data_IF_331926762016
#
_entry.id   IF_331926762016
#
_cell.length_a   1.000
_cell.length_b   1.000
_cell.length_c   1.000
_cell.angle_alpha   90.00
_cell.angle_beta   90.00
_cell.angle_gamma   90.00
#
_symmetry.space_group_name_H-M   'P 1'
#
loop_
_entity.id
_entity.type
_entity.pdbx_description
1 polymer ?
#
# COMPACT_ATOMS: atom_id res chain seq x y z
N UNK A 1 28.41 -3.02 -17.18
CA UNK A 1 26.82 -4.14 -16.35
C UNK A 1 27.65 -3.60 -14.76
N UNK A 2 26.78 -2.43 -14.13
CA UNK A 2 26.80 -2.82 -12.86
C UNK A 2 25.82 -3.78 -12.64
N UNK A 3 25.37 -4.42 -11.33
CA UNK A 3 24.54 -4.89 -10.53
C UNK A 3 23.99 -3.93 -9.34
N UNK A 4 23.00 -4.22 -9.19
CA UNK A 4 21.98 -3.22 -8.08
C UNK A 4 21.37 -4.48 -7.59
N UNK A 5 20.71 -4.48 -6.04
CA UNK A 5 19.85 -5.11 -5.18
C UNK A 5 19.07 -4.14 -4.69
N UNK A 6 17.70 -4.70 -4.92
CA UNK A 6 16.29 -4.43 -4.02
C UNK A 6 16.02 -5.58 -3.05
N UNK A 7 15.47 -4.73 -1.78
CA UNK A 7 15.35 -5.13 -0.56
C UNK A 7 14.08 -5.08 -0.57
N UNK A 8 13.04 -5.77 -0.33
CA UNK A 8 11.75 -5.62 0.14
C UNK A 8 11.40 -6.61 1.27
N UNK A 9 10.72 -6.18 2.72
CA UNK A 9 10.99 -6.26 4.09
C UNK A 9 9.19 -6.08 4.07
N UNK A 10 8.18 -6.96 3.32
CA UNK A 10 7.12 -6.70 3.54
C UNK A 10 6.39 -7.58 5.46
N UNK A 11 5.46 -7.62 5.67
CA UNK A 11 4.51 -7.78 7.15
C UNK A 11 5.62 -9.55 7.23
N UNK A 12 5.50 -10.70 6.17
CA UNK A 12 5.26 -12.15 6.39
C UNK A 12 6.74 -12.60 5.88
N UNK A 13 7.76 -11.74 5.24
CA UNK A 13 8.63 -12.20 4.28
C UNK A 13 9.91 -11.33 4.07
N UNK A 14 10.98 -11.38 3.81
CA UNK A 14 12.03 -10.69 2.70
C UNK A 14 12.27 -11.12 1.56
N UNK A 15 11.97 -10.41 0.46
CA UNK A 15 12.68 -10.97 -0.98
C UNK A 15 13.58 -9.61 -1.19
N UNK A 16 14.39 -10.92 -2.29
CA UNK A 16 15.65 -9.62 -2.25
C UNK A 16 16.10 -10.13 -4.42
N UNK A 17 16.23 -9.18 -5.17
CA UNK A 17 16.58 -8.94 -6.53
C UNK A 17 17.71 -8.32 -6.57
N UNK A 18 18.45 -9.13 -7.14
CA UNK A 18 19.66 -8.55 -8.03
C UNK A 18 19.86 -8.25 -9.95
N UNK A 19 19.41 -6.60 -10.20
CA UNK A 19 19.06 -6.49 -11.15
C UNK A 19 20.72 -5.54 -12.50
N UNK A 20 20.18 -5.54 -13.35
CA UNK A 20 21.06 -5.40 -13.90
C UNK A 20 20.71 -3.52 -13.82
N UNK A 21 21.56 -2.92 -13.54
CA UNK A 21 21.46 -1.42 -13.05
C UNK A 21 20.78 -0.50 -14.60
N UNK A 22 21.36 -0.65 -15.68
CA UNK A 22 20.99 -0.07 -16.58
C UNK A 22 19.20 -0.60 -17.59
N UNK A 23 18.89 -2.06 -17.59
CA UNK A 23 18.08 -2.28 -18.17
C UNK A 23 17.34 -2.89 -16.48
N UNK A 24 17.12 -3.11 -15.88
CA UNK A 24 15.81 -3.09 -14.78
C UNK A 24 16.37 -5.08 -14.68
N UNK A 25 16.18 -5.91 -15.39
CA UNK A 25 16.59 -7.21 -15.94
C UNK A 25 16.67 -7.63 -14.60
N UNK A 26 16.02 -8.98 -13.96
CA UNK A 26 16.16 -9.36 -12.71
C UNK A 26 17.31 -10.42 -13.12
N UNK A 27 18.53 -10.87 -13.00
CA UNK A 27 19.32 -11.45 -12.78
C UNK A 27 19.15 -12.72 -11.37
N UNK A 28 19.21 -12.77 -10.99
CA UNK A 28 19.08 -13.68 -9.30
C UNK A 28 17.75 -13.35 -8.91
N UNK A 29 17.38 -14.05 -7.80
CA UNK A 29 16.71 -13.22 -6.77
C UNK A 29 16.33 -14.50 -5.33
N UNK A 30 16.40 -14.09 -4.46
CA UNK A 30 16.35 -14.58 -2.91
C UNK A 30 14.66 -14.07 -2.15
N UNK A 31 14.67 -15.47 -1.83
CA UNK A 31 13.43 -15.01 -0.45
C UNK A 31 13.61 -15.87 0.83
N UNK A 32 12.73 -15.08 2.15
CA UNK A 32 12.90 -15.58 3.28
C UNK A 32 11.73 -15.19 3.85
N UNK A 33 10.97 -16.35 4.63
CA UNK A 33 9.97 -15.96 5.53
C UNK A 33 10.36 -15.25 6.65
N UNK A 34 9.29 -14.41 7.33
CA UNK A 34 9.76 -13.90 8.83
C UNK A 34 9.31 -15.16 9.61
N UNK A 35 9.83 -15.58 10.52
CA UNK A 35 9.90 -16.20 11.85
C UNK A 35 8.58 -15.63 12.25
N UNK A 36 7.71 -16.75 12.94
CA UNK A 36 6.41 -16.49 13.06
C UNK A 36 6.80 -16.48 14.89
N UNK A 37 6.44 -15.20 15.15
CA UNK A 37 6.23 -14.75 16.73
C UNK A 37 5.20 -15.22 17.33
N UNK A 38 5.36 -15.76 18.93
CA UNK A 38 4.36 -15.90 20.01
C UNK A 38 3.55 -14.95 20.11
N UNK A 39 3.30 -13.72 19.66
CA UNK A 39 2.39 -12.37 19.37
C UNK A 39 1.80 -12.81 18.27
N UNK A 40 2.34 -12.87 17.18
CA UNK A 40 1.19 -13.60 16.23
C UNK A 40 0.16 -14.56 16.55
N UNK A 41 0.44 -15.87 17.75
CA UNK A 41 -0.56 -16.58 17.28
C UNK A 41 -1.67 -16.01 18.49
N UNK A 42 -1.16 -14.46 19.15
CA UNK A 42 -2.12 -13.88 20.23
C UNK A 42 -2.90 -12.65 19.28
N UNK A 43 -2.91 -12.75 18.16
CA UNK A 43 -3.68 -11.27 17.54
C UNK A 43 -3.16 -9.98 17.96
N UNK A 44 -1.61 -10.20 18.71
CA UNK A 44 -0.90 -8.93 18.64
C UNK A 44 -0.32 -8.86 17.29
N UNK A 45 0.23 -8.17 16.71
CA UNK A 45 1.09 -7.58 15.83
C UNK A 45 2.25 -7.06 16.03
N UNK A 46 2.92 -7.66 16.66
CA UNK A 46 4.79 -7.17 16.91
C UNK A 46 5.62 -8.01 16.62
N UNK A 47 6.24 -7.23 16.06
CA UNK A 47 7.86 -8.13 15.77
C UNK A 47 8.99 -7.41 16.35
N UNK A 48 9.91 -8.51 16.47
CA UNK A 48 11.74 -8.00 16.97
C UNK A 48 12.08 -8.01 15.70
N UNK A 49 12.55 -6.46 15.50
CA UNK A 49 13.05 -6.22 14.41
C UNK A 49 14.36 -7.25 13.68
N UNK A 50 15.08 -7.46 14.72
CA UNK A 50 15.89 -8.63 14.22
C UNK A 50 16.11 -9.95 13.29
N UNK A 51 14.35 -10.17 13.70
CA UNK A 51 13.91 -11.12 12.79
C UNK A 51 14.11 -10.72 11.42
N UNK A 52 13.69 -9.66 11.05
CA UNK A 52 13.88 -8.71 9.83
C UNK A 52 15.17 -8.83 8.93
N UNK A 53 15.97 -8.80 9.88
CA UNK A 53 17.80 -9.03 9.84
C UNK A 53 18.01 -9.92 9.80
N UNK A 54 17.61 -11.28 10.28
CA UNK A 54 17.82 -12.63 9.91
C UNK A 54 17.51 -13.47 8.58
N UNK A 55 15.87 -12.84 8.46
CA UNK A 55 15.37 -13.10 7.25
C UNK A 55 16.02 -12.66 5.51
N UNK A 56 16.12 -11.35 6.41
CA UNK A 56 17.39 -11.07 5.23
C UNK A 56 18.67 -11.26 4.73
N UNK A 57 19.18 -12.13 5.73
CA UNK A 57 20.65 -12.39 5.58
C UNK A 57 20.32 -14.34 5.03
N UNK A 58 19.31 -14.77 5.80
CA UNK A 58 18.83 -15.91 4.44
C UNK A 58 18.13 -15.70 3.08
N UNK A 59 17.71 -14.47 2.90
CA UNK A 59 16.98 -14.30 1.79
C UNK A 59 18.39 -13.89 0.86
N UNK A 60 19.86 -13.72 1.51
CA UNK A 60 20.63 -12.99 0.67
C UNK A 60 21.54 -14.41 -0.06
N UNK A 61 21.31 -15.42 0.45
CA UNK A 61 22.36 -16.81 0.42
C UNK A 61 22.54 -17.20 -0.56
N UNK A 62 23.72 -18.09 -0.87
CA UNK A 62 24.04 -18.49 -2.36
C UNK A 62 24.68 -17.61 -3.14
N UNK A 63 25.26 -16.26 -2.96
CA UNK A 63 26.04 -15.32 -3.74
C UNK A 63 25.04 -14.33 -3.90
N UNK A 64 24.03 -14.05 -3.99
CA UNK A 64 22.81 -13.41 -4.26
C UNK A 64 23.68 -11.56 -4.44
N UNK A 65 23.96 -11.46 -3.44
CA UNK A 65 24.85 -9.80 -3.17
C UNK A 65 26.25 -9.92 -4.20
N UNK A 66 26.47 -10.84 -4.53
CA UNK A 66 27.80 -10.93 -4.97
C UNK A 66 28.28 -10.11 -6.55
N UNK A 67 28.95 -9.02 -6.33
CA UNK A 67 29.31 -7.90 -7.38
C UNK A 67 28.11 -6.76 -7.28
N UNK A 68 27.18 -6.88 -6.17
CA UNK A 68 26.28 -5.65 -6.21
C UNK A 68 27.05 -4.63 -5.43
N UNK A 69 27.02 -3.78 -6.46
CA UNK A 69 27.39 -2.23 -7.01
C UNK A 69 26.41 -0.74 -5.23
N UNK A 70 25.19 -1.54 -5.46
CA UNK A 70 24.38 -0.64 -4.74
C UNK A 70 22.87 -1.50 -4.46
N UNK A 71 22.79 -1.04 -2.67
CA UNK A 71 21.38 -1.66 -2.11
C UNK A 71 20.02 -0.40 -1.93
N UNK A 72 18.99 -0.92 -2.72
CA UNK A 72 17.99 -0.32 -1.95
C UNK A 72 17.05 -1.16 -0.59
N UNK A 73 16.52 -0.39 -0.24
CA UNK A 73 15.52 -1.17 0.67
C UNK A 73 13.84 -0.88 0.74
N UNK A 74 13.32 -1.45 0.62
CA UNK A 74 11.79 -1.10 0.94
C UNK A 74 11.35 -2.32 1.90
N UNK A 75 10.42 -1.32 2.67
CA UNK A 75 10.13 -2.31 3.66
C UNK A 75 8.48 -2.03 3.93
N UNK A 76 7.27 -3.35 4.85
CA UNK A 76 6.16 -2.03 5.45
C UNK A 76 6.06 -1.20 6.04
N UNK A 77 4.69 -0.15 5.56
CA UNK A 77 4.97 1.47 6.05
C UNK A 77 4.17 1.27 7.69
N UNK A 78 4.31 2.68 8.13
CA UNK A 78 3.65 2.72 9.17
C UNK A 78 4.04 1.79 10.77
N UNK A 79 4.33 0.75 10.77
CA UNK A 79 5.31 0.31 12.07
C UNK A 79 6.06 1.11 12.79
N UNK A 80 5.99 0.98 13.90
CA UNK A 80 6.65 1.80 14.86
C UNK A 80 7.55 0.76 15.59
N UNK A 81 9.02 1.24 15.35
CA UNK A 81 10.46 0.43 16.18
C UNK A 81 11.15 2.22 16.86
N UNK A 82 10.53 2.25 18.31
CA UNK A 82 10.96 3.07 19.26
C UNK A 82 12.29 3.04 19.66
N UNK A 83 13.00 3.33 19.91
CA UNK A 83 14.66 3.62 20.48
C UNK A 83 14.83 4.95 21.63
N UNK A 84 15.45 4.38 22.37
CA UNK A 84 16.00 5.66 23.64
C UNK A 84 16.94 6.10 23.01
N UNK A 85 17.57 7.30 23.69
CA UNK A 85 18.29 8.33 23.71
C UNK A 85 19.75 7.31 23.15
N UNK A 86 20.16 5.78 23.71
CA UNK A 86 21.32 5.08 23.75
C UNK A 86 21.31 4.37 22.33
N UNK A 87 19.74 4.64 21.30
CA UNK A 87 20.05 3.38 20.06
C UNK A 87 19.29 2.08 20.73
N UNK A 88 18.41 2.11 21.86
CA UNK A 88 18.96 0.85 22.47
C UNK A 88 16.89 0.52 21.96
N UNK A 89 16.66 -0.23 21.47
CA UNK A 89 15.24 -0.90 21.56
C UNK A 89 14.39 -0.57 22.42
N UNK A 90 13.52 -0.17 22.68
CA UNK A 90 12.17 0.39 23.72
C UNK A 90 11.46 -1.20 24.32
N UNK A 91 11.26 -1.40 23.05
CA UNK A 91 10.60 -2.38 23.01
C UNK A 91 9.78 -3.25 21.67
N UNK A 92 9.70 -4.50 21.51
CA UNK A 92 9.43 -4.96 19.84
C UNK A 92 8.66 -4.13 18.95
N UNK A 93 9.07 -3.69 17.62
CA UNK A 93 8.34 -2.96 17.02
C UNK A 93 6.30 -3.24 16.77
N UNK A 94 6.04 -2.52 16.64
CA UNK A 94 4.26 -2.38 16.75
C UNK A 94 3.94 -2.42 15.52
N UNK A 95 3.52 -3.11 14.36
CA UNK A 95 3.30 -3.47 13.07
C UNK A 95 2.27 -2.78 12.77
N UNK A 96 2.13 -2.26 11.59
CA UNK A 96 0.89 -1.72 10.94
C UNK A 96 -0.66 -1.98 10.84
N UNK A 97 -0.35 -3.58 10.68
CA UNK A 97 -1.81 -4.34 10.92
C UNK A 97 -2.20 -4.31 12.68
N UNK A 98 -1.22 -3.78 13.61
CA UNK A 98 -2.04 -3.50 15.06
C UNK A 98 -3.03 -2.63 15.26
N UNK A 99 -4.52 -3.43 15.21
CA UNK A 99 -5.44 -2.34 15.95
C UNK A 99 -5.65 -1.70 16.82
N UNK A 100 -4.61 -2.05 18.18
CA UNK A 100 -4.41 -1.72 19.51
C UNK A 100 -4.71 -0.19 20.01
N UNK A 101 -4.25 0.26 18.50
CA UNK A 101 -3.95 1.90 18.73
C UNK A 101 -5.46 2.28 17.82
N UNK A 102 -6.68 1.70 17.53
CA UNK A 102 -7.83 2.48 17.11
C UNK A 102 -8.56 3.45 17.83
N UNK A 103 -8.56 3.35 19.17
CA UNK A 103 -9.04 4.67 19.62
C UNK A 103 -7.94 5.69 20.33
N UNK A 104 -6.73 5.41 20.14
CA UNK A 104 -5.39 6.45 20.28
C UNK A 104 -5.68 7.44 19.15
N UNK A 105 -6.13 6.69 17.89
CA UNK A 105 -6.57 6.93 16.84
C UNK A 105 -7.80 8.18 16.37
N UNK A 106 -8.76 8.03 17.19
CA UNK A 106 -10.00 8.35 17.31
C UNK A 106 -9.33 9.78 18.18
N UNK A 107 -8.44 9.36 19.29
CA UNK A 107 -8.35 10.12 20.29
C UNK A 107 -7.95 11.89 19.87
N UNK A 108 -7.04 11.35 18.87
CA UNK A 108 -6.11 12.22 18.20
C UNK A 108 -6.88 12.99 16.93
N UNK A 109 -7.64 12.24 16.03
CA UNK A 109 -8.44 12.59 15.71
C UNK A 109 -9.12 14.25 16.13
N UNK A 110 -9.69 13.82 17.12
CA UNK A 110 -10.77 14.76 18.12
C UNK A 110 -10.19 15.29 18.64
N UNK A 111 -8.55 15.64 18.76
CA UNK A 111 -7.84 16.44 19.93
C UNK A 111 -7.60 17.26 19.15
N UNK A 112 -6.88 17.28 17.55
CA UNK A 112 -7.12 18.45 16.39
C UNK A 112 -7.83 19.12 16.26
N UNK A 113 -9.14 18.54 16.39
CA UNK A 113 -10.27 19.23 15.48
C UNK A 113 -11.15 18.71 14.60
N UNK A 114 -10.51 17.78 14.40
CA UNK A 114 -11.46 16.80 13.32
C UNK A 114 -10.62 16.47 12.17
N UNK A 115 -11.53 15.54 11.20
CA UNK A 115 -10.46 15.12 9.91
C UNK A 115 -9.85 15.84 8.94
N UNK A 116 -10.94 17.30 9.21
CA UNK A 116 -10.62 18.15 8.34
C UNK A 116 -9.01 19.22 8.53
N UNK A 117 -9.00 19.09 10.01
CA UNK A 117 -7.75 19.53 10.28
C UNK A 117 -6.79 19.01 10.09
N UNK A 118 -6.96 17.88 10.24
CA UNK A 118 -5.67 16.37 10.31
C UNK A 118 -5.24 16.48 8.71
N UNK A 119 -6.44 16.69 7.75
CA UNK A 119 -5.74 16.44 6.25
C UNK A 119 -4.78 17.97 5.84
N UNK A 120 -5.46 18.93 6.11
CA UNK A 120 -5.28 20.44 6.00
C UNK A 120 -3.72 20.60 6.40
N UNK A 121 -3.03 19.87 7.47
CA UNK A 121 -2.08 19.68 7.80
C UNK A 121 -0.33 18.81 7.66
N UNK A 122 -1.34 17.06 7.30
CA UNK A 122 -0.24 16.14 6.91
C UNK A 122 -1.44 15.19 5.71
N UNK A 123 -2.24 16.19 4.71
CA UNK A 123 -2.64 15.34 4.20
C UNK A 123 -3.78 14.10 4.22
N UNK A 124 -4.00 13.49 5.19
CA UNK A 124 -4.32 12.42 5.74
C UNK A 124 -5.14 12.43 7.17
N UNK A 125 -5.72 11.45 7.22
CA UNK A 125 -6.66 11.39 9.06
C UNK A 125 -5.68 9.96 9.53
N UNK A 126 -5.36 10.15 10.19
CA UNK A 126 -4.55 9.02 11.39
C UNK A 126 -5.23 8.15 11.76
N UNK A 127 -5.52 6.53 11.04
CA UNK A 127 -5.75 5.44 11.64
C UNK A 127 -5.26 5.07 12.54
N UNK A 128 -5.66 3.27 13.28
CA UNK A 128 -4.70 2.51 14.00
C UNK A 128 -3.36 1.73 12.90
N UNK A 129 -3.58 2.14 11.58
CA UNK A 129 -2.45 2.18 11.30
C UNK A 129 -1.40 2.68 10.93
N UNK A 130 -1.27 4.57 11.46
CA UNK A 130 -0.31 5.08 11.38
C UNK A 130 0.79 4.98 12.85
N UNK A 131 1.86 5.56 12.46
CA UNK A 131 2.93 5.65 13.79
C UNK A 131 2.38 6.39 14.77
N UNK A 132 1.94 7.41 14.51
CA UNK A 132 1.40 8.44 15.70
C UNK A 132 0.29 8.27 16.35
N UNK A 133 -0.61 6.99 16.08
CA UNK A 133 -1.56 6.45 16.48
C UNK A 133 -1.17 5.39 17.46
N UNK A 134 0.37 4.86 17.38
CA UNK A 134 0.78 4.11 18.11
C UNK A 134 1.44 4.59 19.51
N UNK A 135 2.20 6.02 18.60
CA UNK A 135 2.58 6.72 19.75
C UNK A 135 1.90 7.31 20.84
N UNK A 136 0.93 7.27 20.49
CA UNK A 136 -0.31 7.97 21.57
C UNK A 136 -0.83 6.61 22.06
N UNK A 137 -0.94 5.19 21.57
CA UNK A 137 -1.50 4.02 22.65
C UNK A 137 -0.07 3.61 23.51
N UNK A 138 1.02 4.35 23.09
CA UNK A 138 2.16 3.63 24.17
C UNK A 138 2.13 4.73 25.10
N UNK A 139 1.97 5.89 24.89
CA UNK A 139 1.71 7.06 26.04
C UNK A 139 0.54 6.73 26.71
N UNK A 140 -0.11 6.11 26.31
CA UNK A 140 -1.40 6.09 27.69
C UNK A 140 -1.69 4.40 28.14
N UNK A 141 -1.20 3.50 27.32
CA UNK A 141 -0.98 1.96 27.75
C UNK A 141 0.22 1.67 28.72
N UNK A 142 1.29 2.10 27.78
CA UNK A 142 2.93 1.88 28.13
C UNK A 142 3.22 3.01 28.63
N UNK A 143 3.16 3.60 30.10
CA UNK A 143 3.68 4.65 29.78
C UNK A 143 5.40 5.43 30.42
N UNK A 144 5.41 4.43 30.96
CA UNK A 144 7.25 3.91 30.92
C UNK A 144 7.83 3.95 29.65
N UNK A 145 7.55 3.22 29.06
CA UNK A 145 8.27 2.55 27.69
C UNK A 145 8.01 4.27 26.84
N UNK A 146 6.98 4.91 26.66
CA UNK A 146 6.73 5.71 26.01
C UNK A 146 7.55 7.03 26.39
N UNK A 147 7.85 7.29 27.63
CA UNK A 147 8.69 7.99 28.09
C UNK A 147 10.42 7.87 27.83
N UNK A 148 10.60 6.44 27.67
CA UNK A 148 11.84 6.34 26.96
C UNK A 148 12.07 6.73 25.27
N UNK A 149 11.14 6.67 24.62
CA UNK A 149 11.08 6.96 23.05
C UNK A 149 12.12 8.11 23.00
N UNK A 150 13.33 8.03 22.42
CA UNK A 150 13.85 9.34 22.07
C UNK A 150 13.93 9.16 20.76
N UNK A 151 13.58 8.53 19.62
CA UNK A 151 13.67 8.07 18.51
C UNK A 151 12.64 7.19 17.76
N UNK A 152 12.18 7.30 16.68
CA UNK A 152 11.19 6.70 15.95
C UNK A 152 11.83 6.15 14.63
N UNK A 153 12.17 5.13 14.36
CA UNK A 153 12.15 4.33 12.62
C UNK A 153 11.36 3.45 12.31
N UNK A 154 10.95 3.77 10.91
CA UNK A 154 10.36 2.85 10.69
C UNK A 154 11.07 1.81 9.93
N UNK A 155 10.20 0.80 9.22
CA UNK A 155 10.69 -0.70 9.37
C UNK A 155 12.36 -0.44 8.30
N UNK A 156 12.08 -0.22 7.09
CA UNK A 156 13.52 0.49 6.39
C UNK A 156 14.40 1.57 6.47
N UNK A 157 13.66 2.61 7.07
CA UNK A 157 14.91 3.28 7.77
C UNK A 157 16.04 2.32 8.93
N UNK A 158 15.17 1.09 10.19
CA UNK A 158 16.11 0.97 10.84
C UNK A 158 16.75 -0.24 9.62
N UNK A 159 16.56 -0.85 9.06
CA UNK A 159 17.20 -1.77 7.97
C UNK A 159 18.36 -1.04 7.25
N UNK A 160 18.09 -0.14 7.28
CA UNK A 160 18.72 0.97 6.64
C UNK A 160 20.26 1.19 7.26
N UNK A 161 19.43 1.59 8.29
CA UNK A 161 20.72 1.78 9.68
C UNK A 161 21.54 0.84 10.22
N UNK A 162 21.10 -0.36 10.21
CA UNK A 162 21.62 -1.50 10.64
C UNK A 162 22.97 -2.01 9.25
N UNK A 163 22.54 -1.93 7.60
CA UNK A 163 23.51 -1.84 6.81
C UNK A 163 24.07 -0.93 7.02
N UNK A 164 24.06 0.00 7.63
CA UNK A 164 25.46 1.13 7.30
C UNK A 164 25.93 0.85 8.84
N UNK A 165 25.60 0.07 9.45
CA UNK A 165 26.72 -0.18 10.83
C UNK A 165 26.52 0.78 11.75
N UNK A 166 25.37 1.09 12.21
CA UNK A 166 24.79 2.43 13.16
C UNK A 166 25.35 3.24 13.21
N UNK A 167 25.66 4.26 12.10
CA UNK A 167 25.56 5.92 11.77
C UNK A 167 25.20 6.21 13.57
N UNK A 168 25.56 7.70 13.50
CA UNK A 168 25.27 8.62 14.37
C UNK A 168 23.65 9.16 13.22
N UNK A 169 23.56 9.21 11.65
CA UNK A 169 23.04 10.04 11.57
C UNK A 169 21.74 9.08 11.01
N UNK A 170 20.54 9.58 10.86
CA UNK A 170 19.34 8.08 10.78
C UNK A 170 18.79 9.06 9.30
N UNK A 171 18.67 8.30 8.66
CA UNK A 171 17.44 8.36 7.29
C UNK A 171 16.20 8.16 7.05
N UNK A 172 15.39 8.79 6.11
CA UNK A 172 14.22 8.33 5.53
C UNK A 172 13.74 8.64 4.76
N UNK A 173 13.27 8.42 3.85
CA UNK A 173 12.62 9.06 2.79
C UNK A 173 11.34 9.54 2.77
N UNK A 174 10.97 10.24 1.85
CA UNK A 174 9.72 11.33 1.84
C UNK A 174 8.10 10.52 2.05
N UNK A 175 8.56 9.34 1.14
CA UNK A 175 7.20 8.70 0.96
C UNK A 175 6.72 7.38 2.19
N UNK A 176 7.54 7.17 2.80
CA UNK A 176 7.74 6.59 4.06
C UNK A 176 7.11 7.59 5.61
N UNK A 177 8.20 8.40 5.38
CA UNK A 177 7.73 9.57 6.22
C UNK A 177 6.30 10.58 6.20
N UNK A 178 5.87 10.43 5.24
CA UNK A 178 4.29 10.56 4.98
C UNK A 178 3.25 9.74 5.49
N UNK A 179 3.91 8.52 5.64
CA UNK A 179 3.46 7.02 6.53
C UNK A 179 3.13 7.89 8.33
N UNK A 180 3.84 8.42 8.88
CA UNK A 180 3.93 8.83 10.61
C UNK A 180 3.14 8.81 10.69
N UNK A 181 1.99 10.31 10.19
CA UNK A 181 1.19 11.13 10.78
C UNK A 181 2.39 12.35 11.21
N UNK A 182 3.51 12.26 11.63
CA UNK A 182 3.84 13.70 11.78
C UNK A 182 4.79 14.41 11.00
N UNK A 183 4.86 13.80 9.69
CA UNK A 183 5.76 14.52 8.80
C UNK A 183 4.65 14.88 7.65
N UNK A 184 4.82 16.31 7.48
CA UNK A 184 4.05 16.42 6.39
C UNK A 184 4.12 16.56 4.37
N UNK A 185 3.52 15.89 3.60
CA UNK A 185 4.06 15.96 2.33
C UNK A 185 3.69 16.87 1.80
N UNK A 186 2.78 18.17 2.38
CA UNK A 186 2.29 19.24 2.02
C UNK A 186 3.06 20.56 2.11
N UNK A 187 3.98 20.03 2.85
CA UNK A 187 4.96 21.06 3.73
C UNK A 187 6.54 20.54 3.56
N UNK A 188 6.44 19.29 3.30
CA UNK A 188 7.99 18.82 3.49
C UNK A 188 8.82 18.74 4.57
N UNK A 189 8.01 18.98 5.80
CA UNK A 189 8.23 19.34 7.39
C UNK A 189 8.12 18.65 8.53
N UNK A 190 8.50 17.99 9.37
CA UNK A 190 8.09 17.19 10.52
C UNK A 190 7.43 18.25 11.60
N UNK A 191 6.44 17.83 12.08
CA UNK A 191 5.46 18.36 12.78
C UNK A 191 5.59 17.57 14.34
N UNK A 192 6.48 18.41 15.40
CA UNK A 192 7.20 17.80 16.11
C UNK A 192 5.44 18.30 17.18
N UNK A 193 4.65 19.29 17.38
CA UNK A 193 3.86 19.39 17.73
C UNK A 193 2.59 18.28 18.02
N UNK A 194 2.55 17.54 16.96
CA UNK A 194 1.84 16.46 16.94
C UNK A 194 2.35 15.59 17.67
N UNK A 195 3.77 15.08 17.24
CA UNK A 195 4.26 14.12 18.07
C UNK A 195 4.33 14.48 19.60
N UNK A 196 4.49 15.33 19.87
CA UNK A 196 4.07 15.99 21.72
C UNK A 196 2.32 15.95 21.47
N UNK A 197 1.58 16.08 20.97
CA UNK A 197 0.26 15.82 21.00
C UNK A 197 -0.15 14.48 21.25
N UNK A 198 0.65 13.30 20.83
CA UNK A 198 0.62 11.66 20.78
C UNK A 198 1.07 11.58 22.15
N UNK A 199 2.23 11.63 22.13
CA UNK A 199 3.54 11.03 22.97
C UNK A 199 3.95 11.47 24.16
N UNK A 200 3.17 13.09 24.57
CA UNK A 200 3.44 14.13 25.63
C UNK A 200 4.63 14.57 25.47
N UNK A 201 5.57 14.61 24.74
CA UNK A 201 6.91 15.05 24.43
C UNK A 201 7.03 14.94 23.15
N UNK A 202 8.34 15.69 22.71
CA UNK A 202 9.01 15.98 21.22
C UNK A 202 10.12 14.85 21.16
N UNK A 203 10.44 14.06 20.08
CA UNK A 203 11.31 13.27 19.80
C UNK A 203 12.84 13.98 20.15
N UNK A 204 13.60 13.68 20.83
CA UNK A 204 15.24 13.74 20.80
C UNK A 204 16.12 13.87 19.00
N UNK A 205 15.39 13.01 18.42
CA UNK A 205 15.90 13.25 17.11
C UNK A 205 15.09 12.32 16.00
N UNK A 206 15.10 12.97 14.79
CA UNK A 206 14.38 12.80 13.61
C UNK A 206 14.88 12.31 12.57
N UNK A 207 14.96 11.72 11.71
CA UNK A 207 15.58 10.55 10.88
C UNK A 207 15.57 12.03 9.55
N UNK A 208 16.78 12.08 8.78
CA UNK A 208 16.81 13.13 7.88
C UNK A 208 16.10 12.50 6.92
N UNK A 209 14.97 13.10 6.22
CA UNK A 209 13.99 13.03 5.05
C UNK A 209 14.96 13.40 3.41
N UNK A 210 15.44 12.54 3.00
CA UNK A 210 16.58 12.22 1.95
C UNK A 210 15.91 12.53 0.45
N UNK A 211 16.42 13.18 -0.62
CA UNK A 211 15.69 13.18 -1.86
C UNK A 211 15.38 12.10 -2.30
N UNK A 212 15.17 11.78 -3.26
CA UNK A 212 14.83 10.18 -4.21
C UNK A 212 16.24 9.20 -4.44
N UNK A 213 17.00 9.95 -5.45
CA UNK A 213 18.59 9.95 -5.46
C UNK A 213 19.84 10.09 -4.45
N UNK A 214 19.31 10.36 -3.63
CA UNK A 214 20.55 10.74 -2.67
C UNK A 214 20.61 9.14 -1.66
N UNK A 215 22.00 8.99 -1.68
CA UNK A 215 22.64 8.01 -0.76
C UNK A 215 22.57 7.97 0.76
N UNK A 216 21.81 6.95 1.30
CA UNK A 216 21.82 7.23 3.05
C UNK A 216 23.52 6.90 3.14
N UNK A 217 24.17 6.32 2.63
CA UNK A 217 25.30 5.86 2.43
C UNK A 217 25.93 4.88 1.92
N UNK A 218 27.30 4.64 2.71
CA UNK A 218 27.81 3.36 2.43
C UNK A 218 27.64 1.91 3.46
N UNK A 219 27.98 0.95 3.37
CA UNK A 219 28.15 -0.19 4.42
C UNK A 219 29.59 -0.21 4.63
N UNK A 220 29.79 -0.72 6.00
CA UNK A 220 31.38 -1.09 6.43
C UNK A 220 32.31 -1.81 4.94
N UNK A 221 31.82 -2.10 3.99
CA UNK A 221 32.11 -2.97 2.95
C UNK A 221 31.80 -1.70 1.68
N UNK A 222 31.75 -0.91 1.46
CA UNK A 222 31.43 0.20 0.91
C UNK A 222 30.76 -0.25 -0.47
N UNK A 223 29.61 -1.02 0.14
CA UNK A 223 28.40 -1.15 -0.74
C UNK A 223 27.17 0.55 -0.46
N UNK A 224 27.01 1.14 -1.24
CA UNK A 224 26.02 2.01 -1.66
C UNK A 224 24.92 1.90 -1.34
N UNK A 225 24.12 2.59 -0.36
CA UNK A 225 22.61 2.32 -0.04
C UNK A 225 21.67 3.41 -0.11
N UNK A 226 21.03 3.07 -1.15
CA UNK A 226 19.99 4.13 -1.20
C UNK A 226 18.88 4.26 -0.13
N UNK A 227 18.84 5.66 -0.81
CA UNK A 227 17.63 6.52 1.02
C UNK A 227 16.46 5.57 1.10
N UNK A 228 15.86 4.40 0.17
CA UNK A 228 14.85 2.96 0.61
C UNK A 228 13.74 4.11 0.63
N UNK A 229 13.04 3.43 0.88
CA UNK A 229 11.24 3.63 0.81
C UNK A 229 10.15 2.60 1.39
N UNK A 230 8.86 3.07 1.55
CA UNK A 230 7.80 2.26 1.52
C UNK A 230 7.69 1.32 0.94
N UNK A 231 7.02 -0.05 1.10
CA UNK A 231 6.23 -1.02 -0.20
C UNK A 231 5.44 0.01 -1.55
N UNK A 232 4.69 0.74 -0.80
CA UNK A 232 3.76 1.17 -2.34
C UNK A 232 4.25 1.86 -3.06
N UNK A 233 5.13 2.92 -2.90
CA UNK A 233 6.29 3.63 -3.21
C UNK A 233 7.33 2.82 -3.98
N UNK A 234 8.06 2.18 -3.60
CA UNK A 234 8.65 1.13 -4.13
C UNK A 234 7.96 0.64 -5.47
N UNK A 235 6.46 -0.17 -5.53
CA UNK A 235 5.94 -0.90 -6.04
C UNK A 235 5.99 0.18 -7.51
N UNK A 236 5.10 1.49 -6.92
CA UNK A 236 4.63 2.61 -8.08
C UNK A 236 6.57 3.02 -8.89
N UNK A 237 7.37 3.17 -7.94
CA UNK A 237 8.55 3.03 -8.92
C UNK A 237 9.30 1.68 -9.61
N UNK A 238 8.92 0.78 -9.12
CA UNK A 238 9.19 -0.68 -9.53
C UNK A 238 8.82 -0.85 -11.11
N UNK A 239 7.19 -0.45 -10.65
CA UNK A 239 6.17 -0.52 -12.25
C UNK A 239 6.72 0.51 -13.26
N UNK A 240 7.89 1.48 -13.00
CA UNK A 240 7.80 2.32 -14.08
C UNK A 240 6.57 3.68 -14.08
N UNK A 241 5.96 4.09 -12.72
CA UNK A 241 4.81 4.64 -12.91
C UNK A 241 5.40 5.67 -13.41
N UNK A 242 4.40 6.78 -14.12
CA UNK A 242 4.22 7.96 -14.50
C UNK A 242 2.91 8.96 -13.65
N UNK A 243 2.93 10.37 -13.83
CA UNK A 243 1.69 11.24 -13.35
C UNK A 243 0.88 10.41 -14.33
N UNK A 244 -0.47 10.15 -13.51
CA UNK A 244 -1.41 9.87 -14.85
C UNK A 244 -1.33 8.15 -14.76
N UNK A 245 -0.79 7.38 -14.06
CA UNK A 245 -0.59 6.35 -13.53
C UNK A 245 -1.34 5.74 -12.17
N UNK A 246 -2.07 4.62 -11.86
CA UNK A 246 -2.74 4.12 -10.93
C UNK A 246 -2.39 2.63 -10.58
N UNK A 247 -2.35 1.95 -9.69
CA UNK A 247 -2.46 0.99 -9.32
C UNK A 247 -3.17 0.56 -8.35
N UNK A 248 -4.34 -0.49 -8.94
CA UNK A 248 -5.48 -1.16 -8.14
C UNK A 248 -4.72 -2.83 -7.54
N UNK A 249 -4.49 -2.65 -6.65
CA UNK A 249 -3.52 -3.90 -5.96
C UNK A 249 -4.72 -4.76 -5.31
N UNK A 250 -5.01 -5.66 -5.51
CA UNK A 250 -6.07 -6.56 -4.91
C UNK A 250 -5.50 -7.81 -4.33
N UNK A 251 -5.52 -7.39 -2.88
CA UNK A 251 -5.37 -8.38 -2.10
C UNK A 251 -6.63 -8.76 -1.07
N UNK A 252 -6.67 -9.18 0.55
CA UNK A 252 -7.39 -9.64 1.19
C UNK A 252 -8.75 -8.03 0.51
N UNK A 253 -7.79 -6.94 0.85
CA UNK A 253 -8.60 -5.81 0.84
C UNK A 253 -8.22 -5.07 -0.58
N UNK A 254 -8.36 -3.91 -0.96
CA UNK A 254 -7.68 -3.45 -2.43
C UNK A 254 -7.02 -2.40 -1.63
N UNK A 255 -6.01 -1.44 -2.05
CA UNK A 255 -5.57 -0.58 -2.27
C UNK A 255 -5.28 0.09 -3.26
N UNK A 256 -5.87 1.24 -3.42
CA UNK A 256 -5.65 2.10 -5.10
C UNK A 256 -4.76 3.19 -4.43
N UNK A 257 -4.17 3.09 -5.65
CA UNK A 257 -3.09 4.42 -5.01
C UNK A 257 -3.22 5.30 -6.76
N UNK A 258 -2.31 6.46 -7.08
CA UNK A 258 -1.99 6.87 -8.44
C UNK A 258 -0.65 8.05 -7.95
N UNK A 259 0.24 8.10 -8.81
CA UNK A 259 0.96 9.38 -9.28
C UNK A 259 0.42 10.50 -9.84
N UNK A 260 0.40 11.52 -8.91
CA UNK A 260 0.61 12.65 -9.35
C UNK A 260 1.22 14.04 -8.98
N UNK A 261 1.36 15.25 -9.88
CA UNK A 261 2.30 15.69 -9.27
C UNK A 261 2.23 17.14 -8.48
N UNK A 262 0.91 16.95 -8.21
CA UNK A 262 0.43 17.53 -7.06
C UNK A 262 0.33 17.24 -5.58
N UNK A 263 -0.19 17.36 -4.62
CA UNK A 263 -0.53 16.97 -3.06
C UNK A 263 -2.01 17.24 -3.40
N UNK A 264 -3.07 15.94 -2.52
CA UNK A 264 -4.42 15.76 -2.78
C UNK A 264 -4.64 16.12 -1.67
N UNK A 265 -5.48 17.00 -1.39
CA UNK A 265 -6.12 17.26 0.09
C UNK A 265 -7.75 17.03 0.23
N UNK A 266 -8.01 15.76 0.97
CA UNK A 266 -9.69 15.70 0.91
C UNK A 266 -9.80 15.92 2.14
N UNK A 267 -10.74 16.55 2.76
CA UNK A 267 -11.67 16.98 3.80
C UNK A 267 -12.05 15.56 5.13
N UNK A 268 -12.72 15.11 3.79
CA UNK A 268 -13.45 13.97 4.08
C UNK A 268 -12.42 12.73 4.74
N UNK A 269 -10.96 12.67 4.38
CA UNK A 269 -10.23 11.54 4.81
C UNK A 269 -10.13 10.47 4.75
N UNK A 270 -10.89 10.41 3.55
CA UNK A 270 -11.03 9.15 2.27
C UNK A 270 -10.02 9.27 1.75
N UNK A 271 -8.88 10.05 0.85
CA UNK A 271 -7.88 10.22 0.39
C UNK A 271 -6.69 10.77 1.57
N UNK A 272 -5.80 9.59 1.60
CA UNK A 272 -4.63 9.63 2.10
C UNK A 272 -3.55 10.50 0.92
N UNK A 273 -2.75 11.81 1.26
CA UNK A 273 -2.01 12.09 0.91
C UNK A 273 -0.59 11.56 0.86
N UNK A 274 -0.24 11.23 0.05
CA UNK A 274 1.49 10.46 0.73
C UNK A 274 2.53 11.20 -0.13
N UNK A 275 3.74 11.10 0.29
CA UNK A 275 4.39 11.78 -1.04
C UNK A 275 5.00 9.93 -1.83
N UNK A 276 5.58 10.11 -3.09
CA UNK A 276 5.91 9.13 -3.56
C UNK A 276 7.52 9.38 -3.61
N UNK A 277 8.29 7.92 -4.51
CA UNK A 277 9.55 7.85 -3.81
C UNK A 277 10.33 8.49 -5.41
N UNK A 278 9.41 9.34 -6.19
CA UNK A 278 10.49 10.66 -7.01
C UNK A 278 10.33 11.69 -6.95
N UNK A 279 9.74 12.08 -5.82
CA UNK A 279 9.51 13.67 -5.72
C UNK A 279 8.21 14.50 -5.57
N UNK A 280 7.14 13.30 -6.35
CA UNK A 280 5.77 13.96 -7.02
C UNK A 280 5.19 13.02 -5.41
N UNK A 281 3.74 13.04 -5.59
CA UNK A 281 2.57 12.60 -4.60
C UNK A 281 2.34 11.33 -4.93
N UNK A 282 1.61 10.27 -4.03
CA UNK A 282 1.14 9.21 -4.17
C UNK A 282 -0.61 9.68 -3.36
N UNK A 283 -1.48 10.25 -3.86
CA UNK A 283 -2.64 9.91 -3.56
C UNK A 283 -3.37 8.32 -3.35
N UNK A 284 -3.77 7.97 -2.21
CA UNK A 284 -3.97 6.84 -2.02
C UNK A 284 -5.29 6.14 -1.51
N UNK A 285 -6.65 5.54 -1.50
CA UNK A 285 -7.41 5.08 -0.99
C UNK A 285 -7.77 3.44 -0.89
N UNK A 286 -8.23 2.97 0.16
CA UNK A 286 -8.27 1.67 0.56
C UNK A 286 -9.89 1.60 0.45
N UNK A 287 -10.23 0.28 0.44
CA UNK A 287 -11.34 -0.71 0.44
C UNK A 287 -11.11 -2.03 1.50
N UNK A 288 -12.19 -2.46 1.86
CA UNK A 288 -12.27 -3.19 2.61
C UNK A 288 -12.36 -4.71 2.05
N UNK A 289 -13.08 -4.54 1.14
CA UNK A 289 -13.49 -5.55 0.15
C UNK A 289 -12.73 -5.76 -1.06
N UNK A 290 -11.98 -6.69 -1.27
CA UNK A 290 -11.64 -7.04 -3.21
C UNK A 290 -11.47 -8.61 -2.98
N UNK A 291 -10.22 -9.31 -3.06
CA UNK A 291 -10.28 -10.43 -3.52
C UNK A 291 -11.15 -11.49 -2.59
N UNK A 292 -11.18 -10.95 -1.42
CA UNK A 292 -11.72 -11.69 -0.77
C UNK A 292 -13.05 -11.77 -0.78
N UNK A 293 -14.11 -10.98 -0.93
CA UNK A 293 -15.51 -11.12 -2.06
C UNK A 293 -15.49 -12.50 -2.56
N UNK A 294 -14.42 -12.41 -3.56
CA UNK A 294 -14.65 -13.79 -4.50
C UNK A 294 -14.52 -15.21 -3.97
N UNK A 295 -13.35 -14.76 -2.54
CA UNK A 295 -13.12 -16.02 -2.17
C UNK A 295 -14.21 -16.91 -1.09
N UNK A 296 -14.81 -15.61 -0.57
CA UNK A 296 -16.01 -16.22 0.52
C UNK A 296 -17.43 -16.44 -0.67
N UNK A 297 -17.55 -15.95 -1.91
CA UNK A 297 -18.53 -16.61 -3.21
C UNK A 297 -18.18 -17.74 -3.77
N UNK A 298 -16.83 -17.87 -3.56
CA UNK A 298 -15.96 -19.15 -4.15
C UNK A 298 -16.76 -20.01 -3.29
N UNK A 299 -16.42 -19.94 -1.68
CA UNK A 299 -16.40 -21.04 -1.03
C UNK A 299 -18.21 -21.37 -0.61
N UNK A 300 -18.72 -20.25 -1.11
CA UNK A 300 -20.53 -20.34 -1.25
C UNK A 300 -21.12 -21.32 -1.83
N UNK A 301 -20.12 -21.39 -2.95
CA UNK A 301 -20.98 -22.06 -4.36
C UNK A 301 -20.04 -23.03 -4.28
N UNK A 302 -19.24 -23.72 -3.28
CA UNK A 302 -18.35 -25.14 -3.00
C UNK A 302 -17.13 -25.08 -4.08
N UNK A 303 -16.75 -24.36 -4.81
CA UNK A 303 -15.43 -24.33 -5.82
C UNK A 303 -14.41 -23.41 -5.44
N UNK A 304 -13.32 -23.73 -6.65
CA UNK A 304 -12.33 -22.81 -6.48
C UNK A 304 -12.35 -21.15 -7.41
N UNK A 305 -11.31 -20.38 -7.03
CA UNK A 305 -10.94 -18.89 -7.78
C UNK A 305 -11.09 -19.05 -9.47
N UNK A 306 -10.43 -20.24 -9.81
CA UNK A 306 -10.35 -20.57 -10.69
C UNK A 306 -11.51 -21.16 -11.65
N UNK A 307 -12.85 -21.79 -10.96
CA UNK A 307 -13.47 -22.13 -11.21
C UNK A 307 -14.86 -21.35 -11.33
N UNK A 308 -14.54 -20.52 -9.92
CA UNK A 308 -15.23 -19.33 -9.79
C UNK A 308 -15.89 -18.37 -11.12
N UNK A 309 -13.72 -18.19 -11.55
CA UNK A 309 -13.98 -17.25 -12.96
C UNK A 309 -14.96 -17.90 -13.85
N UNK A 310 -14.49 -19.01 -14.11
CA UNK A 310 -15.46 -19.99 -15.58
C UNK A 310 -16.31 -19.99 -15.12
N UNK A 311 -16.90 -19.78 -14.32
CA UNK A 311 -18.48 -19.65 -14.16
C UNK A 311 -19.38 -18.27 -14.43
N UNK A 312 -18.29 -17.18 -13.69
CA UNK A 312 -18.42 -15.81 -13.98
C UNK A 312 -18.80 -15.58 -15.69
N UNK A 313 -17.71 -16.44 -16.34
CA UNK A 313 -17.56 -16.08 -17.77
C UNK A 313 -19.23 -16.26 -18.91
N UNK A 314 -19.54 -17.37 -18.25
CA UNK A 314 -20.85 -17.98 -18.63
C UNK A 314 -21.64 -17.51 -18.27
N UNK A 315 -21.70 -16.03 -17.40
CA UNK A 315 -23.42 -15.08 -17.56
C UNK A 315 -22.80 -13.76 -18.34
N UNK A 316 -23.81 -13.05 -18.63
CA UNK A 316 -23.52 -11.99 -19.63
C UNK A 316 -23.13 -10.43 -18.84
N UNK A 317 -23.01 -10.06 -19.36
CA UNK A 317 -23.24 -8.25 -18.19
C UNK A 317 -23.94 -8.04 -17.74
N UNK A 318 -23.47 -7.40 -16.19
CA UNK A 318 -25.01 -7.31 -15.04
C UNK A 318 -25.45 -8.49 -14.59
N UNK A 319 -24.73 -9.39 -14.85
CA UNK A 319 -24.93 -10.75 -14.11
C UNK A 319 -26.64 -11.23 -14.00
N UNK A 320 -27.11 -10.95 -15.20
CA UNK A 320 -29.02 -11.29 -15.40
C UNK A 320 -29.63 -10.10 -14.36
N UNK A 321 -29.70 -8.89 -14.18
CA UNK A 321 -29.69 -8.51 -12.66
C UNK A 321 -29.59 -8.68 -11.46
N UNK A 322 -28.52 -10.05 -10.84
CA UNK A 322 -28.09 -9.93 -9.97
C UNK A 322 -26.76 -8.77 -9.51
N UNK A 323 -27.03 -8.03 -8.48
CA UNK A 323 -26.18 -6.99 -7.78
C UNK A 323 -25.55 -7.46 -6.46
N UNK A 324 -24.02 -7.56 -6.48
CA UNK A 324 -23.30 -7.91 -5.19
C UNK A 324 -22.67 -6.55 -4.91
N UNK A 325 -23.87 -5.82 -3.93
CA UNK A 325 -22.72 -5.05 -2.93
C UNK A 325 -21.83 -5.29 -1.78
N UNK A 326 -20.54 -5.32 -2.03
CA UNK A 326 -19.36 -6.54 -1.38
C UNK A 326 -19.01 -5.97 -0.01
N UNK A 327 -19.65 -5.50 0.70
CA UNK A 327 -19.63 -4.79 2.39
C UNK A 327 -19.80 -5.75 3.01
N UNK A 328 -18.85 -7.06 2.77
CA UNK A 328 -18.83 -8.58 4.00
C UNK A 328 -18.95 -7.54 5.27
N UNK A 329 -17.97 -6.98 5.33
CA UNK A 329 -17.26 -6.64 7.12
C UNK A 329 -17.04 -4.89 7.04
N UNK A 330 -18.20 -4.83 6.91
CA UNK A 330 -18.35 -2.95 6.46
C UNK A 330 -17.13 -2.89 5.21
N UNK A 331 -16.92 -1.18 5.09
CA UNK A 331 -16.60 -0.59 3.81
C UNK A 331 -15.77 0.83 4.16
N UNK A 332 -14.27 0.97 3.80
CA UNK A 332 -13.79 2.38 4.04
C UNK A 332 -13.63 2.80 2.91
N UNK A 333 -13.76 2.46 1.79
CA UNK A 333 -14.26 3.37 0.86
C UNK A 333 -15.60 3.38 0.14
N UNK A 334 -16.84 3.44 0.27
CA UNK A 334 -17.25 4.49 0.75
C UNK A 334 -16.77 4.04 2.39
N UNK A 335 -17.68 5.21 3.43
CA UNK A 335 -17.35 5.35 4.70
C UNK A 335 -18.04 4.38 5.22
N UNK A 336 -18.30 3.25 5.26
CA UNK A 336 -19.60 2.34 5.75
C UNK A 336 -19.29 1.20 6.29
N UNK A 337 -18.44 1.38 7.88
CA UNK A 337 -17.77 0.81 8.84
C UNK A 337 -19.12 -0.77 9.12
N UNK A 338 -19.93 -0.06 9.04
CA UNK A 338 -21.17 -1.48 9.43
C UNK A 338 -22.14 -1.80 8.59
N UNK A 339 -21.53 -1.73 7.57
CA UNK A 339 -22.48 -2.12 6.14
C UNK A 339 -21.92 -3.77 6.43
N UNK A 340 -23.31 -4.39 5.88
CA UNK A 340 -22.54 -5.54 5.00
C UNK A 340 -23.25 -6.11 3.70
N UNK A 341 -22.85 -7.17 3.50
CA UNK A 341 -22.97 -7.61 2.07
C UNK A 341 -24.24 -7.36 1.50
N UNK A 342 -24.38 -7.33 0.05
CA UNK A 342 -26.20 -7.10 -0.08
C UNK A 342 -26.44 -7.55 -1.32
N UNK A 343 -27.10 -8.68 -1.57
CA UNK A 343 -27.36 -8.97 -3.12
C UNK A 343 -29.09 -8.82 -3.00
N UNK A 344 -29.13 -8.52 -4.47
CA UNK A 344 -29.99 -7.97 -5.01
C UNK A 344 -30.26 -8.44 -6.06
N UNK A 345 -31.60 -8.06 -6.45
CA UNK A 345 -32.01 -8.94 -8.19
C UNK A 345 -32.38 -10.01 -7.92
N UNK A 346 -32.94 -10.73 -6.88
CA UNK A 346 -33.41 -12.40 -7.45
C UNK A 346 -34.45 -12.40 -7.32
N UNK A 347 -34.61 -13.38 -8.30
CA UNK A 347 -35.62 -14.34 -9.27
C UNK A 347 -35.42 -15.35 -9.17
N UNK A 348 -36.23 -16.35 -9.89
CA UNK A 348 -36.45 -17.72 -9.96
C UNK A 348 -34.99 -18.30 -11.59
N UNK A 349 -35.21 -17.52 -12.35
CA UNK A 349 -34.24 -17.60 -13.66
C UNK A 349 -32.71 -17.02 -13.15
N UNK A 350 -32.30 -15.80 -12.08
CA UNK A 350 -31.02 -14.97 -12.03
C UNK A 350 -30.39 -15.68 -10.89
N UNK A 351 -30.82 -17.42 -10.22
CA UNK A 351 -30.73 -17.68 -8.86
C UNK A 351 -30.21 -19.08 -9.79
N UNK A 352 -28.78 -18.53 -10.33
CA UNK A 352 -27.89 -19.49 -10.90
C UNK A 352 -26.33 -19.25 -10.77
N UNK A 353 -25.44 -20.04 -10.18
CA UNK A 353 -24.52 -20.21 -9.84
C UNK A 353 -23.12 -18.93 -10.67
N UNK A 354 -23.54 -19.17 -12.32
CA UNK A 354 -22.90 -18.44 -13.09
C UNK A 354 -23.28 -16.82 -12.82
N UNK A 355 -24.43 -16.64 -12.45
CA UNK A 355 -24.59 -15.05 -12.26
C UNK A 355 -24.49 -14.42 -10.94
N UNK A 356 -24.34 -15.38 -9.89
CA UNK A 356 -24.17 -15.32 -8.70
C UNK A 356 -22.55 -14.45 -8.58
N UNK A 357 -21.57 -15.64 -9.25
CA UNK A 357 -20.06 -15.83 -10.11
C UNK A 357 -19.56 -14.50 -10.29
N UNK A 358 -20.89 -13.76 -11.74
CA UNK A 358 -20.32 -13.00 -12.32
C UNK A 358 -20.68 -11.50 -11.16
N UNK A 359 -22.03 -11.08 -10.22
CA UNK A 359 -22.49 -10.22 -9.60
C UNK A 359 -21.48 -10.09 -8.47
N UNK A 360 -20.50 -11.38 -8.42
CA UNK A 360 -19.09 -11.06 -7.36
C UNK A 360 -18.23 -10.10 -7.85
N UNK A 361 -18.06 -10.95 -9.12
CA UNK A 361 -16.39 -10.10 -9.48
C UNK A 361 -16.86 -8.67 -10.01
N UNK A 362 -18.32 -7.97 -10.58
CA UNK A 362 -18.43 -7.09 -11.06
C UNK A 362 -18.84 -5.97 -9.83
N UNK A 363 -19.16 -6.67 -8.90
CA UNK A 363 -19.76 -6.03 -7.24
C UNK A 363 -18.54 -5.36 -7.06
N UNK A 364 -17.04 -6.06 -6.80
CA UNK A 364 -15.68 -6.13 -6.57
C UNK A 364 -14.95 -4.92 -7.29
N UNK A 365 -15.54 -5.34 -8.43
CA UNK A 365 -14.73 -3.84 -9.59
C UNK A 365 -15.46 -3.31 -9.58
N UNK A 366 -16.52 -2.98 -9.39
CA UNK A 366 -17.33 -1.62 -9.35
C UNK A 366 -17.31 -1.20 -7.98
N UNK A 367 -16.84 -1.21 -6.86
CA UNK A 367 -16.38 -1.00 -5.69
C UNK A 367 -14.91 -0.61 -5.64
N UNK A 368 -14.37 -1.13 -6.28
CA UNK A 368 -13.08 -0.39 -6.63
C UNK A 368 -13.21 0.65 -7.73
N UNK A 369 -14.15 0.61 -8.55
CA UNK A 369 -14.00 2.06 -9.59
C UNK A 369 -14.35 3.22 -9.19
N UNK A 370 -15.50 3.05 -7.56
CA UNK A 370 -15.70 4.10 -7.15
C UNK A 370 -14.94 4.85 -6.42
N UNK A 371 -13.91 3.81 -5.45
CA UNK A 371 -12.55 4.13 -5.20
C UNK A 371 -11.87 4.91 -6.26
N UNK A 372 -11.68 4.74 -7.60
CA UNK A 372 -11.04 5.57 -8.69
C UNK A 372 -11.59 6.78 -8.98
N UNK A 373 -12.62 7.15 -8.71
CA UNK A 373 -14.14 7.88 -9.25
C UNK A 373 -13.60 8.93 -7.85
N UNK A 374 -13.76 8.55 -6.86
CA UNK A 374 -13.26 9.54 -5.89
C UNK A 374 -11.79 10.52 -5.48
N UNK A 375 -10.65 9.41 -6.21
CA UNK A 375 -9.76 10.32 -6.83
C UNK A 375 -9.83 11.07 -8.20
N UNK A 376 -10.28 10.96 -8.84
CA UNK A 376 -10.45 11.61 -10.18
C UNK A 376 -11.43 12.84 -9.47
N UNK A 377 -12.72 13.07 -9.03
CA UNK A 377 -13.37 13.86 -8.37
C UNK A 377 -12.15 15.10 -7.39
N UNK A 378 -11.01 14.63 -7.09
CA UNK A 378 -9.85 15.57 -6.23
C UNK A 378 -8.92 15.57 -7.49
N UNK A 379 -9.21 15.82 -8.73
CA UNK A 379 -8.54 16.40 -9.54
C UNK A 379 -7.46 15.28 -10.22
N UNK A 380 -7.18 13.97 -9.59
CA UNK A 380 -6.21 12.84 -10.33
C UNK A 380 -6.46 12.87 -11.49
N UNK A 381 -5.57 12.92 -12.50
CA UNK A 381 -5.44 12.42 -13.58
C UNK A 381 -5.67 10.40 -13.31
N UNK A 382 -6.23 10.04 -14.00
CA UNK A 382 -6.07 8.54 -14.64
C UNK A 382 -6.13 7.92 -15.91
N UNK A 383 -5.08 7.70 -16.30
CA UNK A 383 -5.34 7.21 -17.81
C UNK A 383 -4.76 5.57 -18.35
N UNK A 384 -4.06 5.44 -17.38
CA UNK A 384 -4.12 3.41 -16.71
C UNK A 384 -4.06 3.37 -15.71
N UNK A 385 -4.43 1.79 -15.48
CA UNK A 385 -4.37 1.52 -14.28
C UNK A 385 -3.58 0.33 -14.36
N UNK A 386 -2.64 0.21 -13.73
CA UNK A 386 -1.92 -1.33 -13.01
C UNK A 386 -2.87 -1.95 -12.17
N UNK A 387 -3.14 -3.22 -12.69
CA UNK A 387 -4.15 -4.55 -11.98
C UNK A 387 -2.59 -5.42 -11.43
N UNK A 388 -2.96 -5.37 -10.09
CA UNK A 388 -1.71 -6.23 -9.08
C UNK A 388 -2.46 -7.04 -8.52
N UNK A 389 -2.26 -8.03 -7.66
CA UNK A 389 -2.80 -9.17 -7.18
C UNK A 389 -3.07 -10.62 -8.10
N UNK A 390 -2.86 -11.55 -7.38
CA UNK A 390 -3.32 -12.94 -7.85
C UNK A 390 -4.84 -13.12 -8.29
N UNK A 391 -5.69 -12.67 -8.10
CA UNK A 391 -6.87 -12.50 -8.73
C UNK A 391 -7.14 -11.33 -10.01
N UNK A 392 -6.08 -10.73 -9.80
CA UNK A 392 -6.08 -9.92 -11.04
C UNK A 392 -5.81 -10.56 -12.22
N UNK A 393 -5.19 -11.74 -12.28
CA UNK A 393 -5.41 -12.32 -13.51
C UNK A 393 -6.11 -13.21 -14.06
N UNK A 394 -7.56 -13.91 -12.64
CA UNK A 394 -8.44 -14.73 -13.48
C UNK A 394 -9.13 -13.94 -14.42
N UNK A 395 -9.18 -14.88 -15.11
CA UNK A 395 -9.85 -13.86 -16.33
C UNK A 395 -11.49 -13.39 -16.67
N UNK A 396 -12.06 -13.94 -15.66
CA UNK A 396 -13.27 -12.74 -15.23
C UNK A 396 -13.05 -11.53 -14.88
N UNK A 397 -12.02 -11.10 -13.84
CA UNK A 397 -11.46 -10.29 -13.05
C UNK A 397 -10.72 -9.31 -14.25
N UNK A 398 -9.88 -9.92 -15.09
CA UNK A 398 -8.69 -9.18 -16.09
C UNK A 398 -9.91 -8.65 -17.40
N UNK A 399 -10.49 -9.53 -18.05
CA UNK A 399 -11.37 -9.45 -19.19
C UNK A 399 -12.71 -8.10 -18.70
N UNK A 400 -12.75 -7.67 -17.56
CA UNK A 400 -14.08 -7.07 -17.15
C UNK A 400 -13.24 -5.74 -16.22
N UNK A 401 -12.10 -5.77 -16.10
CA UNK A 401 -11.45 -4.45 -15.16
C UNK A 401 -11.70 -3.16 -16.24
N UNK A 402 -10.73 -3.51 -17.49
CA UNK A 402 -10.92 -2.04 -18.38
C UNK A 402 -12.24 -1.74 -19.12
N UNK A 403 -13.45 -2.26 -18.94
CA UNK A 403 -14.86 -1.81 -19.21
C UNK A 403 -15.36 -1.17 -18.21
N UNK A 404 -15.39 -1.87 -16.44
CA UNK A 404 -15.67 -1.20 -15.64
C UNK A 404 -14.89 -0.28 -15.01
N UNK A 405 -13.48 -0.23 -14.84
CA UNK A 405 -12.78 1.13 -15.15
C UNK A 405 -12.94 2.54 -15.92
N UNK A 406 -13.04 1.98 -17.09
CA UNK A 406 -13.54 2.97 -18.08
C UNK A 406 -11.96 3.48 -18.15
N UNK A 407 -10.84 2.43 -18.38
CA UNK A 407 -9.52 3.42 -18.67
C UNK A 407 -8.82 1.89 -19.49
N UNK A 408 -7.57 1.96 -19.57
CA UNK A 408 -6.32 1.04 -20.04
C UNK A 408 -6.07 0.48 -18.94
N UNK A 409 -6.30 -0.77 -19.11
CA UNK A 409 -5.90 -1.32 -17.74
C UNK A 409 -4.22 -2.08 -18.05
N UNK A 410 -3.80 -2.54 -17.76
CA UNK A 410 -2.15 -3.14 -17.24
C UNK A 410 -1.89 -4.12 -16.43
N UNK A 411 -1.43 -5.28 -16.96
CA UNK A 411 -1.49 -6.29 -16.06
C UNK A 411 -0.03 -6.92 -15.97
N UNK A 412 0.52 -6.41 -15.00
CA UNK A 412 2.51 -6.42 -15.12
C UNK A 412 2.85 -8.12 -15.10
N UNK A 413 3.88 -8.70 -15.65
CA UNK A 413 4.16 -9.84 -15.53
C UNK A 413 4.59 -10.16 -13.94
N UNK A 414 4.22 -11.31 -13.26
CA UNK A 414 4.44 -11.84 -12.04
C UNK A 414 5.93 -11.74 -11.71
N UNK A 415 5.93 -10.59 -10.67
CA UNK A 415 7.49 -10.49 -9.74
C UNK A 415 7.32 -9.08 -8.50
N UNK A 416 8.22 -9.59 -8.08
CA UNK A 416 8.26 -8.47 -6.55
C UNK A 416 8.72 -7.21 -7.35
N UNK A 417 7.10 -6.35 -7.54
CA UNK A 417 7.13 -4.86 -8.62
C UNK A 417 8.14 -3.94 -6.46
N UNK A 418 7.83 -4.03 -5.66
CA UNK A 418 8.57 -3.67 -4.14
C UNK A 418 10.11 -3.82 -4.69
N UNK A 419 10.65 -4.57 -4.84
CA UNK A 419 12.07 -4.88 -4.21
C UNK A 419 13.06 -4.79 -5.76
N UNK A 420 11.94 -4.96 -7.02
CA UNK A 420 12.26 -4.22 -8.46
C UNK A 420 12.88 -2.67 -7.86
N UNK A 421 11.59 -1.88 -7.37
CA UNK A 421 11.72 -0.75 -6.91
C UNK A 421 12.56 -0.11 -6.26
N UNK A 422 13.04 -0.50 -4.95
CA UNK A 422 14.06 -0.65 -4.59
C UNK A 422 15.54 -0.67 -5.07
N UNK A 423 15.59 -1.54 -5.95
CA UNK A 423 16.36 -2.37 -6.57
C UNK A 423 16.94 -0.47 -7.91
N UNK A 424 15.89 -0.38 -8.34
CA UNK A 424 15.44 1.07 -9.25
C UNK A 424 16.16 2.09 -8.84
N UNK A 425 15.74 2.54 -6.98
CA UNK A 425 16.45 3.58 -6.74
C UNK A 425 17.80 3.59 -6.17
N UNK A 426 18.32 2.39 -6.16
CA UNK A 426 19.76 2.06 -5.80
C UNK A 426 20.63 2.49 -6.87
N UNK A 427 19.84 1.91 -8.47
CA UNK A 427 20.48 1.90 -9.64
C UNK A 427 20.89 3.68 -9.45
N UNK A 428 18.97 4.29 -9.07
CA UNK A 428 19.37 5.68 -9.48
C UNK A 428 20.04 5.87 -8.91
N UNK A 429 20.53 6.49 -7.10
CA UNK A 429 21.63 6.54 -6.71
C UNK A 429 22.68 6.30 -7.01
N UNK A 430 23.06 5.05 -7.42
CA UNK A 430 24.30 4.60 -8.03
C UNK A 430 24.84 5.41 -9.48
N UNK A 431 23.63 5.99 -10.15
CA UNK A 431 24.04 6.57 -11.54
C UNK A 431 24.68 8.40 -10.85
N UNK A 432 23.55 8.85 -10.05
CA UNK A 432 23.46 10.30 -9.64
C UNK A 432 22.90 10.86 -10.44
N UNK A 433 21.81 10.42 -11.45
CA UNK A 433 21.27 10.94 -12.43
C UNK A 433 19.90 11.93 -11.51
N UNK A 434 19.75 12.90 -13.04
CA UNK A 434 18.01 13.47 -12.10
C UNK A 434 17.19 12.55 -12.32
N UNK A 435 16.35 11.75 -12.53
CA UNK A 435 16.01 10.93 -13.28
C UNK A 435 16.02 9.35 -13.21
N UNK A 436 15.38 8.56 -12.54
CA UNK A 436 15.42 7.32 -12.66
C UNK A 436 16.15 6.32 -13.81
N UNK A 437 16.77 5.64 -13.83
CA UNK A 437 16.74 4.56 -15.18
C UNK A 437 15.83 3.81 -15.78
N UNK A 438 15.50 4.26 -16.96
CA UNK A 438 14.55 3.91 -17.48
C UNK A 438 14.26 1.89 -17.50
N UNK A 439 13.45 1.29 -16.60
CA UNK A 439 13.11 -0.05 -16.98
C UNK A 439 11.90 0.00 -17.48
N UNK A 440 12.03 -0.67 -18.52
CA UNK A 440 10.71 -1.63 -19.20
C UNK A 440 9.96 -3.01 -18.34
N UNK A 441 9.03 -3.09 -18.45
CA UNK A 441 8.08 -3.84 -17.93
C UNK A 441 7.64 -5.14 -19.10
N UNK A 442 8.81 -5.53 -19.61
CA UNK A 442 8.30 -7.07 -21.17
C UNK A 442 7.32 -7.93 -20.07
N UNK A 443 6.57 -8.27 -21.46
CA UNK A 443 5.08 -9.14 -20.82
C UNK A 443 4.20 -8.70 -20.72
N UNK A 444 4.05 -7.45 -19.80
CA UNK A 444 2.89 -6.95 -19.70
C UNK A 444 1.57 -6.90 -20.42
N UNK A 445 0.65 -7.27 -20.14
CA UNK A 445 -0.87 -7.45 -20.96
C UNK A 445 -1.80 -6.14 -20.82
N UNK A 446 -2.53 -5.24 -22.13
CA UNK A 446 -2.37 -4.21 -21.90
C UNK A 446 -3.77 -4.44 -22.63
N UNK A 447 -5.00 -4.47 -21.75
CA UNK A 447 -6.57 -4.06 -21.96
C UNK A 447 -6.99 -2.64 -22.21
N UNK A 448 -7.48 -2.15 -23.66
CA UNK A 448 -7.91 -1.25 -23.57
C UNK A 448 -9.32 -1.11 -23.73
N UNK A 449 -9.70 -0.25 -22.67
CA UNK A 449 -11.72 0.12 -22.52
C UNK A 449 -12.21 -0.10 -24.43
N UNK A 450 -13.70 -0.85 -24.41
CA UNK A 450 -14.29 -0.70 -25.51
C UNK A 450 -14.49 1.03 -26.00
N UNK A 451 -14.47 1.72 -27.17
CA UNK A 451 -15.08 2.62 -27.78
C UNK A 451 -16.59 2.95 -27.33
N UNK A 452 -17.30 3.70 -26.37
CA UNK A 452 -18.22 3.80 -25.78
C UNK A 452 -18.98 3.14 -24.59
N UNK A 453 -18.36 2.37 -24.62
CA UNK A 453 -17.77 1.41 -23.33
C UNK A 453 -19.34 1.03 -22.72
N UNK A 454 -20.34 0.63 -23.61
CA UNK A 454 -22.12 0.14 -23.25
C UNK A 454 -21.80 -0.36 -22.31
N UNK A 455 -21.37 -1.56 -22.04
CA UNK A 455 -21.87 -2.55 -20.90
C UNK A 455 -21.14 -2.07 -19.61
N UNK A 456 -19.70 -1.78 -19.59
CA UNK A 456 -19.43 -0.93 -18.06
C UNK A 456 -19.84 -0.17 -17.77
N UNK A 457 -20.39 1.24 -18.60
CA UNK A 457 -21.24 2.03 -18.35
C UNK A 457 -22.73 1.42 -17.67
N UNK A 458 -23.06 0.22 -18.14
CA UNK A 458 -24.82 -0.38 -17.84
C UNK A 458 -24.25 -0.90 -16.31
N UNK A 459 -23.57 -2.15 -16.20
CA UNK A 459 -23.16 -2.75 -14.96
C UNK A 459 -22.71 -1.23 -14.06
N UNK A 460 -22.08 -0.13 -14.04
CA UNK A 460 -21.88 0.89 -13.26
C UNK A 460 -23.21 1.30 -12.63
N UNK A 461 -23.60 1.60 -13.61
CA UNK A 461 -25.38 2.19 -13.57
C UNK A 461 -26.09 1.06 -12.73
N UNK A 462 -25.98 -0.09 -13.04
CA UNK A 462 -26.83 -0.84 -12.08
C UNK A 462 -26.63 -1.30 -10.76
N UNK A 463 -24.96 -1.08 -11.06
CA UNK A 463 -24.69 -1.25 -9.68
C UNK A 463 -24.76 0.42 -8.43
N UNK A 464 -24.33 1.30 -9.11
CA UNK A 464 -24.62 2.67 -8.23
C UNK A 464 -26.06 2.61 -7.89
N UNK A 465 -27.47 2.53 -8.60
CA UNK A 465 -28.78 2.25 -8.31
C UNK A 465 -28.95 1.76 -7.43
N UNK A 466 -28.49 0.79 -7.07
CA UNK A 466 -28.73 -0.59 -6.08
C UNK A 466 -27.86 0.63 -4.71
N UNK A 467 -26.48 0.68 -4.51
CA UNK A 467 -25.53 1.11 -3.52
C UNK A 467 -26.58 2.41 -3.35
N UNK A 468 -26.73 3.45 -3.84
CA UNK A 468 -27.65 4.91 -3.59
C UNK A 468 -28.92 4.22 -3.06
N UNK A 469 -29.61 3.39 -3.52
CA UNK A 469 -30.70 2.51 -2.49
C UNK A 469 -30.61 2.01 -1.51
N UNK A 470 -29.65 0.85 -1.09
CA UNK A 470 -29.07 0.61 -0.03
C UNK A 470 -28.49 1.94 1.35
N UNK A 471 -27.50 2.21 0.83
CA UNK A 471 -26.81 3.71 1.31
C UNK A 471 -26.88 4.65 0.78
N UNK A 472 -27.86 5.79 1.19
CA UNK A 472 -28.29 6.42 0.69
C UNK A 472 -27.61 7.55 1.63
N UNK A 473 -27.06 7.57 2.40
CA UNK A 473 -25.95 8.13 3.20
C UNK A 473 -24.47 8.61 2.36
N UNK A 474 -24.45 7.88 1.79
CA UNK A 474 -23.26 7.82 0.63
C UNK A 474 -23.25 9.29 -0.72
N UNK A 475 -24.47 9.32 -0.85
CA UNK A 475 -24.71 10.70 -1.53
C UNK A 475 -24.61 12.06 -0.64
N UNK A 476 -25.12 11.66 0.62
CA UNK A 476 -24.26 12.99 1.72
C UNK A 476 -23.02 13.22 2.24
N UNK A 477 -22.25 12.44 1.55
CA UNK A 477 -20.53 12.39 1.61
C UNK A 477 -20.12 12.62 0.62
N UNK A 478 -20.31 12.89 -0.75
CA UNK A 478 -20.15 12.86 -2.04
C UNK A 478 -20.15 14.82 -1.99
#
# INVERSE_FOLDING_TARGET
MAIVAGIDSSTTRTRIVACDADTGEVLRSGKAPHPESEASRARSTEADPQSWLHSLGEAAHGGLLESVRAIGVSAQRHSLIGLDAGGVLVRPALLWTDPRSSGAAAQLVDALGGPAAWTSVIGAVPTATYTIAKLRWLAEFEPANARRIAEVLLPHDWLVWQLLGHPQRRTTDRGDASGTGYWSPLTGEYRQDLVKLALGHELTRLPEVLAPNEPAGHTPEGLLISAGTGDNMAAALGLGLESGDAVVSLGASGTIFAVHDEPVVDPSGIISSFADATGRHLPMAGTLNAAGVLRSTAQLLGVDLEQLSELALRSSPGAYGLVLLPYLDGERTPRLPHAAGTLTGLRADSMRPEHLARAAVEGMLCNIADALDRLRAKGVTIRRVFLLGAVGRLPAVRDNASLIFGTTVVIPPPGDHAARGAARQAAWALAGTAEPPHWELPGATVLEPEQDQPFGNAVRQQYGVVRDQVHPEIGEMA
#
